data_IF_045139517779
#
_entry.id   IF_045139517779
#
_cell.length_a   1.000
_cell.length_b   1.000
_cell.length_c   1.000
_cell.angle_alpha   90.00
_cell.angle_beta   90.00
_cell.angle_gamma   90.00
#
_symmetry.space_group_name_H-M   'P 1'
#
loop_
_entity.id
_entity.type
_entity.pdbx_description
1 polymer ?
#
# COMPACT_ATOMS: atom_id res chain seq x y z
N UNK A 1 12.20 11.37 1.85
CA UNK A 1 11.77 12.50 2.33
C UNK A 1 10.88 13.28 1.30
N UNK A 2 9.81 13.66 0.93
CA UNK A 2 8.98 14.11 0.04
C UNK A 2 7.90 15.21 0.32
N UNK A 3 7.86 15.05 1.50
CA UNK A 3 6.68 16.28 1.97
C UNK A 3 6.88 17.85 1.96
N UNK A 4 6.36 17.92 1.83
CA UNK A 4 5.93 19.98 1.43
C UNK A 4 7.11 20.73 2.51
N UNK A 5 6.82 20.36 3.55
CA UNK A 5 7.73 21.07 4.85
C UNK A 5 8.97 20.58 4.68
N UNK A 6 9.26 19.27 4.29
CA UNK A 6 10.98 19.23 4.19
C UNK A 6 11.23 19.02 3.08
N UNK A 7 10.93 19.49 2.23
CA UNK A 7 11.25 20.16 0.83
C UNK A 7 11.76 21.96 0.95
N UNK A 8 10.50 22.16 1.72
CA UNK A 8 10.37 24.24 2.74
C UNK A 8 11.97 24.45 3.25
N UNK A 9 12.10 23.56 4.52
CA UNK A 9 13.25 23.75 4.99
C UNK A 9 14.43 23.24 4.07
N UNK A 10 14.55 22.38 3.11
CA UNK A 10 16.18 21.92 2.38
C UNK A 10 16.12 23.13 1.36
N UNK A 11 14.91 23.97 0.96
CA UNK A 11 15.03 25.16 0.13
C UNK A 11 15.80 26.21 0.55
N UNK A 12 16.87 26.63 0.21
CA UNK A 12 17.75 27.82 -0.22
C UNK A 12 17.09 29.10 0.53
N UNK A 13 17.76 30.13 1.40
CA UNK A 13 16.80 31.32 1.85
C UNK A 13 17.38 32.34 0.30
N UNK A 14 16.51 33.01 0.23
CA UNK A 14 16.91 34.11 -1.20
C UNK A 14 17.81 34.93 -0.03
N UNK A 15 18.99 35.62 -1.05
CA UNK A 15 19.59 36.31 -0.33
C UNK A 15 19.17 37.66 0.05
N UNK A 16 19.28 37.83 1.73
CA UNK A 16 18.70 39.18 2.18
C UNK A 16 17.69 38.07 2.53
N UNK A 17 17.12 37.45 2.41
CA UNK A 17 16.14 37.21 4.00
C UNK A 17 16.38 36.07 5.39
N UNK A 18 15.79 36.33 6.45
CA UNK A 18 16.08 35.94 7.41
C UNK A 18 16.19 34.69 7.36
N UNK A 19 16.89 33.76 8.01
CA UNK A 19 16.86 32.04 7.91
C UNK A 19 16.00 31.80 9.56
N UNK A 20 14.45 32.12 8.82
CA UNK A 20 13.58 32.00 9.98
C UNK A 20 12.36 31.35 9.62
N UNK A 21 11.90 30.55 10.59
CA UNK A 21 10.59 29.52 10.12
C UNK A 21 9.46 30.62 9.23
N UNK A 22 9.48 31.61 9.90
CA UNK A 22 8.20 33.01 9.32
C UNK A 22 8.20 33.09 8.54
N UNK A 23 9.76 32.90 7.76
CA UNK A 23 10.39 33.48 6.39
C UNK A 23 9.91 32.54 5.37
N UNK A 24 10.14 31.20 6.01
CA UNK A 24 10.30 29.86 4.81
C UNK A 24 8.42 29.49 5.02
N UNK A 25 7.87 29.91 6.53
CA UNK A 25 6.11 29.66 6.28
C UNK A 25 5.66 30.83 5.27
N UNK A 26 5.95 32.09 5.24
CA UNK A 26 5.25 32.76 3.87
C UNK A 26 5.66 32.39 2.72
N UNK A 27 6.78 32.10 2.45
CA UNK A 27 7.17 31.98 1.08
C UNK A 27 6.70 30.13 0.57
N UNK A 28 6.64 29.23 1.40
CA UNK A 28 6.06 27.98 1.13
C UNK A 28 4.77 27.88 1.23
N UNK A 29 3.74 28.71 2.29
CA UNK A 29 2.65 28.68 2.80
C UNK A 29 2.07 27.34 3.16
N UNK A 30 3.12 26.70 4.23
CA UNK A 30 3.19 25.51 5.38
C UNK A 30 3.40 26.42 6.32
N UNK A 31 2.65 26.32 7.07
CA UNK A 31 2.51 26.80 9.03
C UNK A 31 3.73 26.83 9.05
N UNK A 32 4.09 27.85 10.30
CA UNK A 32 5.56 27.63 11.35
C UNK A 32 5.08 26.30 12.04
N UNK A 33 4.53 26.59 12.82
CA UNK A 33 3.90 24.97 13.47
C UNK A 33 4.74 23.94 13.02
N UNK A 34 4.27 23.31 11.55
CA UNK A 34 4.76 22.05 10.89
C UNK A 34 5.74 22.19 10.24
N UNK A 35 6.46 23.34 10.09
CA UNK A 35 8.28 23.43 9.99
C UNK A 35 9.00 23.27 11.31
N UNK A 36 8.47 24.01 12.20
CA UNK A 36 8.83 23.33 13.91
C UNK A 36 9.16 22.17 13.83
N UNK A 37 7.86 21.30 13.71
CA UNK A 37 8.11 19.86 14.45
C UNK A 37 8.72 19.33 12.97
N UNK A 38 8.39 19.48 12.08
CA UNK A 38 9.53 18.77 10.81
C UNK A 38 11.12 19.00 11.03
N UNK A 39 11.55 20.39 11.77
CA UNK A 39 12.68 20.20 12.08
C UNK A 39 13.49 19.44 12.96
N UNK A 40 12.31 19.27 13.56
CA UNK A 40 12.55 18.88 15.07
C UNK A 40 12.06 17.46 15.21
N UNK A 41 12.35 16.71 13.70
CA UNK A 41 12.48 14.99 13.57
C UNK A 41 10.70 14.58 13.53
N UNK A 42 10.19 15.15 13.93
CA UNK A 42 8.57 14.87 13.77
C UNK A 42 7.92 14.23 12.26
N UNK A 43 8.05 12.98 12.18
CA UNK A 43 7.44 12.31 10.68
C UNK A 43 6.47 12.66 9.87
N UNK A 44 5.87 12.65 9.13
CA UNK A 44 4.87 13.47 8.28
C UNK A 44 3.94 12.25 8.45
N UNK A 45 2.71 12.66 8.38
CA UNK A 45 1.55 11.94 8.40
C UNK A 45 1.42 10.24 7.77
N UNK A 46 2.34 10.96 5.85
CA UNK A 46 2.03 9.73 4.83
C UNK A 46 3.69 8.81 5.71
N UNK A 47 4.90 8.96 6.28
CA UNK A 47 5.91 8.55 6.21
C UNK A 47 5.46 7.54 7.76
N UNK A 48 4.89 8.31 8.91
CA UNK A 48 4.09 7.82 9.80
C UNK A 48 2.93 6.62 9.63
N UNK A 49 2.14 6.85 8.68
CA UNK A 49 1.65 5.88 7.96
C UNK A 49 2.36 4.42 7.46
N UNK A 50 3.42 5.06 6.68
CA UNK A 50 3.98 3.55 6.07
C UNK A 50 5.09 3.09 7.37
N UNK A 51 5.67 3.58 8.21
CA UNK A 51 5.96 2.87 9.27
C UNK A 51 4.93 1.80 10.54
N UNK A 52 3.64 2.09 9.89
CA UNK A 52 2.78 1.72 10.73
C UNK A 52 2.27 0.76 10.16
N UNK A 53 2.77 0.72 8.50
CA UNK A 53 2.42 -0.35 7.80
C UNK A 53 2.64 -1.88 8.02
N UNK A 54 1.99 -3.16 8.01
CA UNK A 54 2.28 -4.39 8.45
C UNK A 54 3.85 -4.71 7.84
N UNK A 55 3.51 -4.52 6.49
CA UNK A 55 4.53 -5.12 5.46
C UNK A 55 5.71 -3.82 5.18
N UNK A 56 6.90 -3.93 5.08
CA UNK A 56 7.94 -2.60 4.60
C UNK A 56 7.41 -2.24 2.96
N UNK A 57 7.78 -0.79 2.78
CA UNK A 57 7.46 -1.09 1.35
C UNK A 57 8.19 -1.55 0.29
N UNK A 58 9.53 -2.20 0.46
CA UNK A 58 10.23 -3.37 -0.19
C UNK A 58 9.55 -4.43 -0.10
N UNK A 59 8.62 -4.82 0.82
CA UNK A 59 7.99 -6.58 0.40
C UNK A 59 6.57 -6.39 0.15
N UNK A 60 5.85 -5.13 0.43
CA UNK A 60 4.85 -4.50 -0.52
C UNK A 60 5.15 -4.83 -1.92
N UNK A 61 6.15 -3.78 -2.72
CA UNK A 61 6.72 -4.46 -3.70
C UNK A 61 6.86 -5.60 -4.63
N UNK A 62 7.46 -6.55 -3.39
CA UNK A 62 7.72 -7.94 -3.86
C UNK A 62 6.84 -8.54 -4.38
N UNK A 63 6.03 -8.31 -3.05
CA UNK A 63 4.47 -9.13 -2.90
C UNK A 63 3.09 -9.12 -4.65
N UNK A 64 3.61 -7.41 -4.91
CA UNK A 64 2.94 -6.98 -5.88
C UNK A 64 3.36 -7.48 -7.31
N UNK A 65 4.80 -7.33 -7.34
CA UNK A 65 5.53 -8.50 -8.54
C UNK A 65 4.84 -10.04 -8.17
N UNK A 66 4.76 -10.76 -7.33
CA UNK A 66 4.75 -11.83 -7.27
C UNK A 66 3.05 -11.77 -8.07
N UNK A 67 2.01 -11.54 -7.66
CA UNK A 67 0.90 -11.18 -7.80
C UNK A 67 0.17 -10.98 -9.11
N UNK A 68 1.31 -10.03 -10.14
CA UNK A 68 1.55 -9.85 -11.07
C UNK A 68 2.06 -10.96 -12.03
N UNK A 69 3.00 -11.81 -11.65
CA UNK A 69 3.83 -12.66 -12.32
C UNK A 69 2.35 -14.06 -12.33
N UNK A 70 2.10 -14.49 -10.76
CA UNK A 70 0.69 -15.25 -11.17
C UNK A 70 -0.54 -15.07 -11.54
N UNK A 71 -0.51 -13.54 -12.11
CA UNK A 71 -1.73 -13.27 -13.27
C UNK A 71 -1.39 -13.59 -14.37
N UNK A 72 -0.27 -13.35 -14.70
CA UNK A 72 0.17 -13.33 -15.98
C UNK A 72 0.63 -14.85 -16.60
N UNK A 73 1.15 -15.81 -15.74
CA UNK A 73 0.76 -17.27 -15.30
C UNK A 73 -0.65 -17.77 -15.61
N UNK A 74 -1.58 -16.95 -15.82
CA UNK A 74 -3.13 -17.22 -15.53
C UNK A 74 -3.60 -17.79 -14.60
N UNK A 75 -2.87 -17.55 -13.16
CA UNK A 75 -3.47 -18.22 -11.71
C UNK A 75 -3.02 -17.01 -10.70
N UNK A 76 -4.21 -16.50 -10.84
CA UNK A 76 -4.73 -15.53 -10.00
C UNK A 76 -4.41 -15.22 -8.46
N UNK A 77 -3.87 -14.94 -7.84
CA UNK A 77 -4.33 -15.17 -6.31
C UNK A 77 -5.62 -14.36 -5.90
N UNK A 78 -6.10 -15.75 -5.16
CA UNK A 78 -7.52 -15.21 -4.64
C UNK A 78 -7.30 -14.33 -3.99
N UNK A 79 -7.72 -13.14 -3.09
CA UNK A 79 -8.09 -12.03 -2.26
C UNK A 79 -7.71 -12.69 -0.89
N UNK A 80 -8.37 -13.97 -0.49
CA UNK A 80 -8.82 -14.53 0.88
C UNK A 80 -7.17 -15.11 0.92
N UNK A 81 -6.00 -14.98 0.12
CA UNK A 81 -4.95 -15.80 0.41
C UNK A 81 -3.55 -15.05 0.89
N UNK A 82 -4.34 -13.31 0.51
CA UNK A 82 -3.09 -12.28 0.76
C UNK A 82 -2.88 -12.20 1.60
N UNK A 83 -3.22 -11.93 2.57
CA UNK A 83 -3.12 -11.88 4.31
C UNK A 83 -1.99 -13.23 4.86
N UNK A 84 -2.37 -14.57 4.17
CA UNK A 84 -1.64 -15.71 4.59
C UNK A 84 -0.32 -15.42 4.17
N UNK A 85 -0.31 -15.04 3.00
CA UNK A 85 0.90 -14.38 1.79
C UNK A 85 1.77 -13.63 2.99
N UNK A 86 1.21 -12.37 3.15
CA UNK A 86 1.77 -11.13 4.19
C UNK A 86 1.97 -11.44 5.87
N UNK A 87 1.51 -12.38 5.96
CA UNK A 87 2.12 -13.11 7.11
C UNK A 87 3.46 -14.25 7.19
N UNK A 88 3.64 -14.95 5.97
CA UNK A 88 4.47 -15.54 5.52
C UNK A 88 5.69 -15.09 5.38
N UNK A 89 5.71 -13.67 4.68
CA UNK A 89 6.54 -12.70 4.76
C UNK A 89 7.14 -12.20 5.76
N UNK A 90 6.36 -11.59 6.36
CA UNK A 90 6.42 -11.44 7.68
C UNK A 90 7.11 -12.38 9.06
N UNK A 91 6.15 -13.75 8.58
CA UNK A 91 7.12 -14.34 10.10
C UNK A 91 8.84 -14.87 9.83
N UNK A 92 8.99 -14.78 8.20
CA UNK A 92 10.42 -14.66 7.63
C UNK A 92 11.44 -13.62 8.59
N UNK A 93 10.52 -12.31 8.51
CA UNK A 93 11.00 -11.03 9.25
C UNK A 93 11.66 -11.39 10.41
N UNK A 94 10.52 -11.62 11.44
CA UNK A 94 10.22 -11.86 12.66
C UNK A 94 11.65 -12.48 13.35
N UNK A 95 12.30 -12.22 13.81
CA UNK A 95 13.92 -13.25 15.30
C UNK A 95 12.58 -13.87 15.63
N UNK A 96 13.42 -14.75 16.40
CA UNK A 96 12.65 -15.85 17.71
C UNK A 96 12.03 -15.33 18.84
N UNK A 97 12.64 -14.28 18.86
CA UNK A 97 12.39 -13.54 20.19
C UNK A 97 10.71 -12.89 19.82
N UNK A 98 10.35 -12.47 18.68
CA UNK A 98 9.34 -11.86 18.27
C UNK A 98 8.08 -12.26 16.82
N UNK A 99 7.27 -12.94 17.30
CA UNK A 99 6.34 -13.71 17.11
C UNK A 99 5.65 -12.73 16.23
N UNK A 100 5.06 -12.50 14.68
CA UNK A 100 4.28 -11.87 14.32
C UNK A 100 2.77 -12.20 14.43
N UNK A 101 2.52 -11.64 14.51
CA UNK A 101 0.56 -11.45 14.61
C UNK A 101 -0.21 -11.56 12.77
N UNK A 102 -1.32 -12.14 12.90
CA UNK A 102 -1.47 -12.59 11.61
C UNK A 102 -2.06 -10.98 10.94
N UNK A 103 -2.39 -10.31 9.97
CA UNK A 103 -2.85 -9.24 9.62
C UNK A 103 -4.29 -9.02 9.74
N UNK A 104 -4.95 -7.79 9.70
CA UNK A 104 -6.28 -7.99 10.42
C UNK A 104 -6.98 -7.82 8.90
N UNK A 105 -8.49 -7.89 9.33
CA UNK A 105 -9.02 -8.65 8.28
C UNK A 105 -9.14 -7.52 7.32
N UNK A 106 -9.32 -6.38 7.63
CA UNK A 106 -9.16 -5.01 6.23
C UNK A 106 -8.25 -4.80 6.07
N UNK A 107 -6.95 -5.57 6.01
CA UNK A 107 -5.62 -5.39 5.28
C UNK A 107 -5.36 -5.75 3.95
N UNK A 108 -6.05 -6.92 3.38
CA UNK A 108 -6.06 -7.44 1.87
C UNK A 108 -6.93 -5.86 1.48
N UNK A 109 -7.58 -5.49 1.77
CA UNK A 109 -8.48 -3.76 0.93
C UNK A 109 -7.39 -2.82 1.43
N UNK A 110 -6.98 -2.49 2.13
CA UNK A 110 -6.28 -1.43 2.36
C UNK A 110 -4.51 -1.65 1.37
N UNK A 111 -4.51 -2.98 1.13
CA UNK A 111 -3.11 -3.21 0.36
C UNK A 111 -3.45 -2.75 -1.37
N UNK A 112 -4.71 -3.80 -1.05
CA UNK A 112 -5.20 -3.12 -2.66
C UNK A 112 -5.55 -1.44 -3.26
N UNK A 113 -6.21 -0.59 -2.31
CA UNK A 113 -6.25 0.73 -2.38
C UNK A 113 -4.50 1.60 -2.38
N UNK A 114 -3.96 0.68 -2.10
CA UNK A 114 -2.46 1.07 -2.07
C UNK A 114 -1.88 0.68 -3.40
N UNK A 115 -1.93 -0.33 -3.76
CA UNK A 115 -1.52 -0.72 -4.71
C UNK A 115 -2.61 -0.72 -5.95
N UNK A 116 -2.79 0.53 -6.74
CA UNK A 116 -3.55 0.49 -7.77
C UNK A 116 -3.24 -0.14 -9.31
N UNK A 117 -2.25 -0.32 -9.49
CA UNK A 117 -1.99 -1.54 -10.31
C UNK A 117 -2.64 -2.84 -10.08
N UNK A 118 -2.78 -3.65 -9.24
CA UNK A 118 -3.25 -4.79 -8.83
C UNK A 118 -5.34 -4.59 -9.34
N UNK A 119 -5.21 -5.40 -10.41
CA UNK A 119 -6.86 -5.11 -10.60
C UNK A 119 -7.25 -6.42 -10.00
N UNK A 120 -8.70 -6.47 -9.06
CA UNK A 120 -9.14 -7.47 -8.62
C UNK A 120 -10.08 -7.90 -9.93
N UNK A 121 -10.22 -8.86 -10.60
CA UNK A 121 -10.94 -9.66 -11.62
C UNK A 121 -12.26 -10.64 -10.42
N UNK A 122 -13.25 -10.15 -10.74
CA UNK A 122 -14.47 -11.31 -10.44
C UNK A 122 -14.37 -11.95 -11.68
N UNK A 123 -14.65 -13.61 -11.40
CA UNK A 123 -14.65 -13.78 -12.52
C UNK A 123 -16.20 -15.02 -12.55
N UNK A 124 -17.04 -14.36 -13.37
CA UNK A 124 -18.08 -15.23 -13.81
C UNK A 124 -19.20 -16.40 -13.81
N UNK A 125 -19.84 -16.80 -13.06
CA UNK A 125 -19.81 -17.99 -13.06
C UNK A 125 -19.96 -18.15 -14.53
N UNK A 126 -19.56 -19.40 -14.86
CA UNK A 126 -19.57 -20.07 -16.63
C UNK A 126 -21.53 -20.14 -17.08
N UNK A 127 -21.48 -19.41 -17.49
CA UNK A 127 -22.90 -19.57 -18.03
C UNK A 127 -23.65 -21.03 -18.47
N UNK A 128 -24.74 -20.97 -17.98
CA UNK A 128 -25.83 -22.47 -17.90
C UNK A 128 -25.58 -23.32 -18.56
N UNK A 129 -25.56 -22.34 -20.12
CA UNK A 129 -25.51 -22.85 -21.48
C UNK A 129 -24.30 -23.19 -21.66
N UNK A 130 -23.26 -23.30 -21.36
CA UNK A 130 -22.19 -23.67 -21.48
C UNK A 130 -21.48 -24.71 -20.75
N UNK A 131 -22.33 -25.28 -20.33
CA UNK A 131 -22.03 -26.61 -18.54
C UNK A 131 -22.48 -27.89 -19.89
N UNK A 132 -21.56 -28.63 -19.76
CA UNK A 132 -21.77 -30.34 -20.61
C UNK A 132 -22.48 -31.03 -19.95
N UNK A 133 -23.38 -30.83 -18.89
CA UNK A 133 -24.18 -31.42 -18.25
C UNK A 133 -25.25 -30.66 -18.40
N UNK A 134 -25.73 -29.63 -19.59
CA UNK A 134 -27.36 -28.70 -19.50
C UNK A 134 -27.79 -29.70 -19.61
N UNK A 135 -29.00 -30.41 -19.44
CA UNK A 135 -30.53 -31.33 -19.21
C UNK A 135 -31.26 -31.03 -19.85
N UNK A 136 -31.25 -29.29 -20.42
CA UNK A 136 -32.45 -28.50 -20.74
C UNK A 136 -32.90 -28.99 -22.36
N UNK A 137 -31.94 -29.17 -23.20
CA UNK A 137 -32.43 -30.11 -24.45
C UNK A 137 -32.66 -31.55 -24.53
N UNK A 138 -32.49 -31.96 -23.14
CA UNK A 138 -32.88 -33.69 -22.72
C UNK A 138 -34.48 -33.75 -22.62
N UNK A 139 -35.20 -32.75 -22.02
CA UNK A 139 -36.60 -32.64 -21.46
C UNK A 139 -37.12 -32.37 -22.59
N UNK A 140 -37.51 -33.77 -23.93
CA UNK A 140 -39.01 -33.57 -24.67
C UNK A 140 -40.30 -34.31 -24.40
N UNK A 141 -41.19 -33.12 -23.96
CA UNK A 141 -42.38 -34.00 -23.69
C UNK A 141 -43.13 -34.69 -24.76
#
# INVERSE_FOLDING_TARGET
MNDRASKALAEASLPGEPRTYDATSKRSGVPLSTLYHRDHGRPSREEKAQGQQYLTPPEEKALEKYLKLMADLGNPVRIKCLPSLAFCIARRRSTIKKAAKPPNKNWAQAFQKRHPALKSRRVRAMAWERHENSIYNKIIH
#
